data_IF_016943007266
#
_entry.id   IF_016943007266
#
_cell.length_a   1.000
_cell.length_b   1.000
_cell.length_c   1.000
_cell.angle_alpha   90.00
_cell.angle_beta   90.00
_cell.angle_gamma   90.00
#
_symmetry.space_group_name_H-M   'P 1'
#
loop_
_entity.id
_entity.type
_entity.pdbx_description
1 polymer ?
#
# COMPACT_ATOMS: atom_id res chain seq x y z
N UNK A 1 -44.69 -3.80 20.68
CA UNK A 1 -44.15 -5.29 19.86
C UNK A 1 -42.48 -4.13 19.21
N UNK A 2 -41.42 -4.23 19.62
CA UNK A 2 -40.74 -3.15 18.90
C UNK A 2 -40.11 -4.17 17.82
N UNK A 3 -40.38 -4.40 16.55
CA UNK A 3 -40.08 -4.48 15.19
C UNK A 3 -38.91 -4.63 14.78
N UNK A 4 -38.08 -4.31 15.69
CA UNK A 4 -36.47 -4.22 14.50
C UNK A 4 -36.19 -4.92 13.78
N UNK A 5 -36.04 -3.99 12.51
CA UNK A 5 -35.72 -4.69 11.56
C UNK A 5 -34.50 -5.23 11.24
N UNK A 6 -34.41 -6.78 10.52
CA UNK A 6 -33.66 -7.25 10.21
C UNK A 6 -32.16 -6.62 10.00
N UNK A 7 -31.00 -6.68 10.14
CA UNK A 7 -29.87 -6.05 10.13
C UNK A 7 -29.42 -6.18 8.36
N UNK A 8 -29.19 -5.52 7.32
CA UNK A 8 -28.82 -5.88 5.94
C UNK A 8 -28.02 -6.79 6.01
N UNK A 9 -27.65 -7.92 5.10
CA UNK A 9 -26.91 -9.17 4.51
C UNK A 9 -25.82 -7.68 3.82
N UNK A 10 -24.77 -7.78 3.99
CA UNK A 10 -23.99 -6.56 3.74
C UNK A 10 -23.17 -7.47 2.48
N UNK A 11 -23.02 -8.93 2.29
CA UNK A 11 -22.26 -9.61 1.66
C UNK A 11 -23.05 -9.66 0.41
N UNK A 12 -24.27 -10.63 0.80
CA UNK A 12 -25.66 -10.12 -0.27
C UNK A 12 -25.18 -9.03 -1.19
N UNK A 13 -25.85 -7.64 -0.56
CA UNK A 13 -25.57 -6.64 -0.79
C UNK A 13 -24.84 -6.08 -1.77
N UNK A 14 -23.22 -6.24 -1.23
CA UNK A 14 -22.31 -5.86 -2.06
C UNK A 14 -22.35 -6.85 -3.30
N UNK A 15 -22.35 -8.35 -3.29
CA UNK A 15 -22.28 -9.17 -4.46
C UNK A 15 -23.27 -8.63 -5.51
N UNK A 16 -24.86 -8.19 -5.17
CA UNK A 16 -25.67 -7.93 -5.80
C UNK A 16 -25.52 -6.10 -6.80
N UNK A 17 -24.22 -5.05 -6.30
CA UNK A 17 -24.66 -4.19 -5.91
C UNK A 17 -22.83 -3.35 -6.29
N UNK A 18 -21.91 -4.55 -6.98
CA UNK A 18 -21.21 -4.21 -7.40
C UNK A 18 -20.13 -2.85 -8.15
N UNK A 19 -21.46 -2.53 -9.18
CA UNK A 19 -21.46 -1.37 -10.31
C UNK A 19 -21.79 -0.22 -9.73
N UNK A 20 -22.06 -0.11 -8.31
CA UNK A 20 -22.82 1.25 -7.87
C UNK A 20 -21.55 2.67 -7.57
N UNK A 21 -20.69 2.16 -7.49
CA UNK A 21 -19.70 2.89 -7.19
C UNK A 21 -19.18 3.75 -8.68
N UNK A 22 -19.03 2.72 -9.80
CA UNK A 22 -19.10 2.98 -11.08
C UNK A 22 -19.81 3.97 -11.86
N UNK A 23 -21.21 3.71 -11.44
CA UNK A 23 -22.68 4.78 -11.73
C UNK A 23 -22.56 5.91 -11.87
N UNK A 24 -21.76 5.95 -10.20
CA UNK A 24 -22.47 6.92 -9.45
C UNK A 24 -21.83 8.75 -10.25
N UNK A 25 -22.78 9.23 -10.79
CA UNK A 25 -22.60 10.83 -11.00
C UNK A 25 -21.20 11.21 -10.16
N UNK A 26 -20.68 11.20 -9.13
CA UNK A 26 -19.93 12.07 -8.20
C UNK A 26 -18.55 10.96 -7.88
N UNK A 27 -18.93 9.84 -8.65
CA UNK A 27 -17.72 8.77 -8.32
C UNK A 27 -16.38 9.42 -8.22
N UNK A 28 -15.81 10.66 -8.62
CA UNK A 28 -14.92 11.27 -8.78
C UNK A 28 -14.36 12.34 -7.03
N UNK A 29 -15.36 12.06 -6.87
CA UNK A 29 -15.35 12.95 -5.31
C UNK A 29 -15.49 11.43 -4.39
N UNK A 30 -15.49 10.90 -4.62
CA UNK A 30 -15.65 9.39 -3.78
C UNK A 30 -14.40 8.73 -4.25
N UNK A 31 -13.45 8.51 -4.66
CA UNK A 31 -12.69 8.11 -5.26
C UNK A 31 -11.12 8.42 -5.44
N UNK A 32 -10.26 8.32 -5.26
CA UNK A 32 -8.98 8.58 -5.01
C UNK A 32 -8.41 8.88 -6.70
N UNK A 33 -7.94 9.97 -7.11
CA UNK A 33 -7.87 9.58 -8.65
C UNK A 33 -6.51 8.74 -9.13
N UNK A 34 -6.43 8.12 -10.00
CA UNK A 34 -5.87 7.19 -10.57
C UNK A 34 -4.78 7.17 -10.46
N UNK A 35 -3.75 8.45 -10.88
CA UNK A 35 -2.89 8.67 -10.46
C UNK A 35 -2.06 9.65 -9.16
N UNK A 36 -3.03 9.27 -8.04
CA UNK A 36 -2.57 9.38 -6.90
C UNK A 36 -1.22 8.85 -6.37
N UNK A 37 -0.97 7.47 -6.79
CA UNK A 37 0.06 6.76 -5.89
C UNK A 37 1.07 6.65 -7.04
N UNK A 38 2.29 7.22 -6.30
CA UNK A 38 3.06 7.30 -6.92
C UNK A 38 4.49 6.46 -5.90
N UNK A 39 5.19 5.75 -7.08
CA UNK A 39 6.09 4.85 -5.93
C UNK A 39 7.86 4.97 -6.43
N UNK A 40 8.63 5.35 -5.88
CA UNK A 40 9.56 5.63 -5.92
C UNK A 40 10.88 4.48 -4.92
N UNK A 41 11.64 4.25 -5.67
CA UNK A 41 12.81 3.28 -5.42
C UNK A 41 13.87 4.66 -4.67
N UNK A 42 14.12 4.30 -3.51
CA UNK A 42 15.15 5.58 -2.85
C UNK A 42 16.00 4.63 -2.25
N UNK A 43 17.52 4.47 -2.12
CA UNK A 43 18.62 4.31 -2.11
C UNK A 43 18.41 4.16 -0.30
N UNK A 44 18.37 2.87 0.00
CA UNK A 44 19.10 2.50 1.53
C UNK A 44 20.34 3.34 2.00
N UNK A 45 20.45 3.95 3.18
CA UNK A 45 21.14 4.20 3.56
C UNK A 45 22.03 3.23 4.67
N UNK A 46 23.26 2.51 4.14
CA UNK A 46 24.40 1.77 4.84
C UNK A 46 25.38 2.61 5.54
N UNK A 47 25.71 2.20 6.83
CA UNK A 47 27.26 2.48 7.25
C UNK A 47 28.18 2.26 6.48
N UNK A 48 28.35 0.82 6.21
CA UNK A 48 29.62 0.46 5.71
C UNK A 48 29.64 1.05 4.11
N UNK A 49 30.30 0.63 3.64
CA UNK A 49 30.59 0.88 2.05
C UNK A 49 29.93 0.05 1.13
N UNK A 50 29.70 -1.32 1.42
CA UNK A 50 29.43 -2.54 0.89
C UNK A 50 28.17 -3.31 1.79
N UNK A 51 27.25 -3.81 1.27
CA UNK A 51 26.44 -4.71 2.30
C UNK A 51 26.91 -5.82 2.83
N UNK A 52 26.76 -6.61 4.03
CA UNK A 52 27.24 -7.37 4.75
C UNK A 52 26.81 -8.73 4.02
N UNK A 53 27.51 -9.75 3.21
CA UNK A 53 26.70 -10.61 2.61
C UNK A 53 27.43 -12.23 3.30
N UNK A 54 26.14 -13.41 3.23
CA UNK A 54 26.36 -14.23 3.93
C UNK A 54 27.71 -14.79 2.85
N UNK A 55 28.29 -15.74 3.54
CA UNK A 55 29.57 -16.77 3.06
C UNK A 55 29.52 -17.48 1.64
N UNK A 56 30.50 -17.20 1.11
CA UNK A 56 30.41 -17.37 -0.69
C UNK A 56 29.56 -19.04 -0.99
N UNK A 57 28.28 -19.60 -1.37
CA UNK A 57 28.06 -20.23 -1.63
C UNK A 57 26.88 -20.52 -0.81
N UNK A 58 26.63 -20.01 0.26
CA UNK A 58 24.92 -19.97 1.12
C UNK A 58 23.99 -19.69 0.17
N UNK A 59 23.97 -18.86 -0.61
CA UNK A 59 23.29 -18.71 -1.63
C UNK A 59 22.41 -19.69 -2.38
N UNK A 60 23.06 -20.71 -2.57
CA UNK A 60 22.19 -21.83 -2.20
C UNK A 60 20.74 -22.44 -1.63
N UNK A 61 20.93 -21.78 -0.48
CA UNK A 61 19.56 -21.89 0.18
C UNK A 61 18.66 -21.20 -0.45
N UNK A 62 16.94 -21.32 -0.71
CA UNK A 62 16.29 -20.13 -1.29
C UNK A 62 16.10 -18.91 -0.54
N UNK A 63 15.73 -19.35 0.72
CA UNK A 63 15.40 -18.64 1.95
C UNK A 63 16.61 -17.36 2.24
N UNK A 64 17.89 -18.36 2.36
CA UNK A 64 18.74 -16.87 2.39
C UNK A 64 19.45 -16.29 1.47
N UNK A 65 18.68 -16.56 -0.12
CA UNK A 65 18.79 -16.00 -1.01
C UNK A 65 17.68 -14.84 -1.03
N UNK A 66 16.68 -15.21 -0.65
CA UNK A 66 15.35 -14.10 -0.61
C UNK A 66 15.52 -13.33 0.41
N UNK A 67 16.23 -13.19 1.64
CA UNK A 67 16.90 -12.75 2.50
C UNK A 67 17.75 -11.07 2.12
N UNK A 68 18.62 -11.77 1.04
CA UNK A 68 20.08 -11.11 0.61
C UNK A 68 19.43 -9.91 -0.08
N UNK A 69 18.15 -10.74 -1.30
CA UNK A 69 17.94 -9.89 -2.12
C UNK A 69 16.67 -9.05 -1.73
N UNK A 70 16.40 -9.50 -0.06
CA UNK A 70 15.37 -8.16 0.85
C UNK A 70 16.02 -7.08 1.40
N UNK A 71 17.00 -7.73 2.24
CA UNK A 71 17.81 -6.88 3.39
C UNK A 71 19.08 -6.08 2.19
N UNK A 72 19.35 -6.00 1.05
CA UNK A 72 20.05 -5.15 0.70
C UNK A 72 19.44 -4.45 -0.46
N UNK A 73 18.28 -4.85 -0.60
CA UNK A 73 17.64 -4.00 -1.91
C UNK A 73 17.04 -2.57 -1.39
N UNK A 74 16.81 -1.69 -2.41
CA UNK A 74 16.75 -0.31 -1.99
C UNK A 74 15.35 -0.43 -0.66
N UNK A 75 15.18 1.24 -0.63
CA UNK A 75 13.32 1.39 -0.15
C UNK A 75 12.62 1.68 -1.46
N UNK A 76 11.39 0.84 -1.34
CA UNK A 76 10.11 1.32 -2.41
C UNK A 76 9.22 2.09 -0.87
N UNK A 77 9.25 3.23 -1.43
CA UNK A 77 8.66 4.58 -1.02
C UNK A 77 7.25 4.94 -1.85
N UNK A 78 6.19 4.48 -0.91
CA UNK A 78 4.72 4.72 -2.26
C UNK A 78 4.48 6.40 -1.19
N UNK A 79 4.28 7.18 -2.12
CA UNK A 79 3.60 8.28 -2.09
C UNK A 79 2.38 9.34 -2.32
N UNK A 80 1.66 9.56 -2.01
CA UNK A 80 0.16 10.16 -3.20
C UNK A 80 0.51 11.47 -3.20
N UNK A 81 0.54 11.67 -4.83
CA UNK A 81 0.72 12.59 -5.04
C UNK A 81 -0.52 13.84 -4.93
N UNK A 82 -1.92 13.66 -4.36
CA UNK A 82 -2.46 14.92 -3.81
C UNK A 82 -2.24 14.90 -2.78
N UNK A 83 -1.59 14.20 -1.54
CA UNK A 83 -1.46 14.02 -0.24
C UNK A 83 -1.45 15.27 0.19
N UNK A 84 -1.01 16.62 -0.19
CA UNK A 84 -1.16 18.08 0.53
C UNK A 84 -2.35 18.83 0.41
N UNK A 85 -3.59 18.11 -0.38
CA UNK A 85 -4.91 17.93 0.01
C UNK A 85 -5.98 17.31 1.02
N UNK A 86 -4.88 16.66 1.41
CA UNK A 86 -5.62 15.49 2.25
C UNK A 86 -6.11 16.61 3.71
N UNK A 87 -7.20 16.22 4.35
CA UNK A 87 -7.32 16.59 5.74
C UNK A 87 -6.72 16.24 6.85
N UNK A 88 -6.01 15.14 6.31
CA UNK A 88 -5.34 14.39 7.71
C UNK A 88 -4.15 14.69 8.50
N UNK A 89 -4.02 15.41 9.41
CA UNK A 89 -2.54 16.45 10.14
C UNK A 89 -1.89 15.11 9.94
N UNK A 90 -0.50 15.08 9.15
CA UNK A 90 0.30 14.56 8.98
C UNK A 90 1.77 15.76 9.38
N UNK A 91 2.29 15.54 10.19
CA UNK A 91 3.79 16.50 10.43
C UNK A 91 4.81 15.81 9.64
N UNK A 92 4.75 16.37 8.60
CA UNK A 92 6.68 15.75 8.18
C UNK A 92 7.33 16.70 8.78
N UNK A 93 7.54 16.32 9.58
CA UNK A 93 8.72 16.74 10.32
C UNK A 93 9.89 15.67 10.67
N UNK A 94 10.74 16.10 9.58
CA UNK A 94 12.16 15.44 9.98
C UNK A 94 13.20 16.14 9.08
#
# INVERSE_FOLDING_TARGET
LNDAPEPVDYEDFVLHNQFMVERDAYRDLLLYPEDDIQVHKIPKTCRTTEPNLPELGAESDPHVRDCVRRYTSNYTVVSRRYQRYSSSYCSKER
#
